data_IF_837098737774
#
_entry.id   IF_837098737774
#
_cell.length_a   1.000
_cell.length_b   1.000
_cell.length_c   1.000
_cell.angle_alpha   90.00
_cell.angle_beta   90.00
_cell.angle_gamma   90.00
#
_symmetry.space_group_name_H-M   'P 1'
#
loop_
_entity.id
_entity.type
_entity.pdbx_description
1 polymer ?
#
# COMPACT_ATOMS: atom_id res chain seq x y z
N UNK A 1 2.38 -5.19 -10.80
CA UNK A 1 3.21 -3.92 -10.56
C UNK A 1 2.39 -2.75 -11.24
N UNK A 2 2.49 -1.33 -10.29
CA UNK A 2 1.65 -0.01 -10.94
C UNK A 2 2.71 0.10 -12.23
N UNK A 3 2.06 1.36 -13.13
CA UNK A 3 2.51 1.77 -14.39
C UNK A 3 3.62 2.89 -14.00
N UNK A 4 3.97 3.28 -13.05
CA UNK A 4 4.72 3.52 -12.79
C UNK A 4 6.43 4.08 -13.24
N UNK A 5 6.89 4.45 -13.65
CA UNK A 5 8.32 4.98 -14.05
C UNK A 5 9.37 4.26 -13.95
N UNK A 6 9.72 3.96 -12.98
CA UNK A 6 10.63 3.82 -12.47
C UNK A 6 10.49 1.69 -12.46
N UNK A 7 9.34 1.26 -12.60
CA UNK A 7 8.99 0.08 -12.78
C UNK A 7 9.29 -0.19 -14.60
N UNK A 8 9.63 0.57 -15.63
CA UNK A 8 9.41 0.48 -16.68
C UNK A 8 11.21 0.65 -17.01
N UNK A 9 11.94 1.39 -15.85
CA UNK A 9 13.48 1.75 -16.61
C UNK A 9 14.56 0.87 -17.03
N UNK A 10 15.05 1.22 -17.88
CA UNK A 10 16.25 1.04 -18.85
C UNK A 10 16.81 0.10 -17.48
N UNK A 11 17.25 0.71 -16.94
CA UNK A 11 18.36 0.86 -15.85
C UNK A 11 18.21 -0.54 -14.37
N UNK A 12 16.82 -0.82 -14.45
CA UNK A 12 16.47 -2.09 -13.29
C UNK A 12 17.12 -3.45 -14.07
N UNK A 13 17.94 -3.98 -13.33
CA UNK A 13 18.41 -5.15 -13.26
C UNK A 13 17.82 -6.35 -12.51
N UNK A 14 16.83 -6.68 -13.37
CA UNK A 14 15.99 -8.29 -13.07
C UNK A 14 16.36 -8.99 -12.75
N UNK A 15 16.80 -9.84 -11.85
CA UNK A 15 17.24 -11.31 -11.57
C UNK A 15 16.52 -12.26 -12.89
N UNK A 16 16.94 -13.13 -13.01
CA UNK A 16 16.81 -14.06 -14.02
C UNK A 16 15.27 -15.36 -13.39
N UNK A 17 15.05 -15.22 -12.19
CA UNK A 17 14.35 -15.65 -11.60
C UNK A 17 12.61 -15.39 -11.29
N UNK A 18 12.79 -13.91 -11.81
CA UNK A 18 11.80 -13.00 -10.97
C UNK A 18 11.16 -12.25 -12.78
N UNK A 19 9.86 -12.50 -12.81
CA UNK A 19 9.33 -11.97 -13.94
C UNK A 19 8.14 -10.80 -13.31
N UNK A 20 8.01 -9.75 -14.25
CA UNK A 20 7.11 -8.08 -13.77
C UNK A 20 5.34 -8.55 -14.44
N UNK A 21 4.54 -8.96 -13.53
CA UNK A 21 3.04 -8.86 -14.26
C UNK A 21 2.72 -7.31 -13.82
N UNK A 22 2.21 -6.60 -14.78
CA UNK A 22 1.85 -5.47 -14.61
C UNK A 22 0.39 -5.31 -14.46
N UNK A 23 0.13 -4.60 -13.39
CA UNK A 23 -1.74 -4.05 -13.56
C UNK A 23 -2.04 -3.17 -14.73
N UNK A 24 -2.90 -4.03 -15.55
CA UNK A 24 -3.33 -2.92 -16.99
C UNK A 24 -4.31 -1.74 -16.23
N UNK A 25 -3.66 -0.52 -17.25
CA UNK A 25 -4.33 1.02 -16.80
C UNK A 25 -5.51 1.06 -15.92
N UNK A 26 -5.77 2.09 -15.18
CA UNK A 26 -7.01 2.62 -14.14
C UNK A 26 -7.59 1.25 -13.87
N UNK A 27 -6.91 0.17 -13.43
CA UNK A 27 -7.99 -1.14 -12.56
C UNK A 27 -6.78 -1.10 -11.25
N UNK A 28 -7.05 0.17 -10.26
CA UNK A 28 -6.44 -0.20 -9.18
C UNK A 28 -6.92 -1.36 -7.74
N UNK A 29 -7.99 -1.19 -8.32
CA UNK A 29 -8.83 -3.00 -7.54
C UNK A 29 -8.44 -3.89 -7.63
N UNK A 30 -7.48 -3.53 -8.75
CA UNK A 30 -6.78 -5.52 -9.34
C UNK A 30 -5.61 -5.37 -7.97
N UNK A 31 -5.01 -4.18 -8.00
CA UNK A 31 -4.02 -4.33 -7.07
C UNK A 31 -4.23 -5.19 -5.55
N UNK A 32 -3.25 -6.17 -5.31
CA UNK A 32 -3.64 -6.97 -4.11
C UNK A 32 -4.00 -6.40 -3.02
N UNK A 33 -2.70 -5.61 -2.72
CA UNK A 33 -2.01 -4.62 -1.45
C UNK A 33 -3.84 -3.68 -1.21
N UNK A 34 -4.13 -3.17 -2.59
CA UNK A 34 -5.22 -1.90 -1.82
C UNK A 34 -6.29 -2.54 -0.95
N UNK A 35 -6.26 -4.09 -1.07
CA UNK A 35 -7.48 -4.72 0.71
C UNK A 35 -6.46 -4.58 1.66
N UNK A 36 -5.10 -4.72 1.64
CA UNK A 36 -4.76 -4.65 3.06
C UNK A 36 -4.38 -2.94 3.09
N UNK A 37 -3.93 -2.05 2.14
CA UNK A 37 -3.84 -0.74 2.98
C UNK A 37 -4.80 -0.57 3.45
N UNK A 38 -6.27 -1.06 2.83
CA UNK A 38 -7.80 -0.11 3.38
C UNK A 38 -7.76 -1.14 5.19
N UNK A 39 -7.38 -1.69 5.31
CA UNK A 39 -7.26 -2.66 6.87
C UNK A 39 -6.04 -1.90 7.46
N UNK A 40 -4.87 -1.09 6.88
CA UNK A 40 -4.27 -0.52 7.54
C UNK A 40 -4.35 1.18 8.19
N UNK A 41 -5.33 1.73 7.30
CA UNK A 41 -5.70 2.79 7.60
C UNK A 41 -7.07 2.37 8.59
N UNK A 42 -7.84 1.44 8.27
CA UNK A 42 -8.70 1.31 9.55
C UNK A 42 -8.34 0.72 10.60
N UNK A 43 -7.19 0.59 10.53
CA UNK A 43 -6.12 0.06 11.94
C UNK A 43 -5.89 1.50 12.39
N UNK A 44 -5.63 2.66 11.64
CA UNK A 44 -4.97 3.89 12.03
C UNK A 44 -6.03 4.67 12.34
N UNK A 45 -7.11 4.66 11.92
CA UNK A 45 -8.29 5.27 12.70
C UNK A 45 -9.36 4.82 13.23
N UNK A 46 -8.78 3.50 14.05
CA UNK A 46 -9.24 2.93 15.45
C UNK A 46 -8.46 3.31 16.39
N UNK A 47 -7.07 3.50 16.43
CA UNK A 47 -6.15 3.76 16.73
C UNK A 47 -6.10 5.45 17.28
N UNK A 48 -6.05 5.65 16.19
CA UNK A 48 -6.39 7.64 17.02
C UNK A 48 -7.43 7.92 17.68
N UNK A 49 -8.48 7.37 17.41
CA UNK A 49 -9.39 7.88 18.66
C UNK A 49 -9.34 7.33 19.99
N UNK A 50 -8.46 6.01 19.92
CA UNK A 50 -8.50 5.47 21.41
C UNK A 50 -7.28 6.16 22.15
N UNK A 51 -6.00 6.61 21.43
CA UNK A 51 -4.81 6.96 21.81
C UNK A 51 -5.92 8.37 22.69
N UNK A 52 -6.51 9.46 21.83
CA UNK A 52 -6.94 10.88 21.80
C UNK A 52 -7.90 10.43 23.44
N UNK A 53 -9.09 9.04 23.34
CA UNK A 53 -9.64 9.40 24.62
C UNK A 53 -8.80 8.31 25.81
N UNK A 54 -7.25 7.91 25.89
CA UNK A 54 -6.26 7.73 26.91
C UNK A 54 -5.96 8.86 27.20
N UNK A 55 -5.58 9.53 26.51
CA UNK A 55 -4.92 11.42 26.85
C UNK A 55 -6.21 11.98 27.58
N UNK A 56 -7.60 11.65 27.47
CA UNK A 56 -8.51 12.49 27.93
C UNK A 56 -8.65 12.35 29.64
N UNK A 57 -8.41 11.13 29.46
CA UNK A 57 -8.63 10.65 31.37
C UNK A 57 -7.12 10.89 32.53
N UNK A 58 -6.04 11.39 31.87
CA UNK A 58 -5.07 11.47 32.30
C UNK A 58 -5.13 13.10 33.19
N UNK A 59 -5.91 13.76 33.25
CA UNK A 59 -6.23 14.86 34.57
C UNK A 59 -6.45 14.35 35.71
#
# INVERSE_FOLDING_TARGET
MDNAIWHKSSTLKIPTNIGFTFIPPYTPEMNPLNKCGKRFVNVDLRIKPFELWKMSYKD
#
